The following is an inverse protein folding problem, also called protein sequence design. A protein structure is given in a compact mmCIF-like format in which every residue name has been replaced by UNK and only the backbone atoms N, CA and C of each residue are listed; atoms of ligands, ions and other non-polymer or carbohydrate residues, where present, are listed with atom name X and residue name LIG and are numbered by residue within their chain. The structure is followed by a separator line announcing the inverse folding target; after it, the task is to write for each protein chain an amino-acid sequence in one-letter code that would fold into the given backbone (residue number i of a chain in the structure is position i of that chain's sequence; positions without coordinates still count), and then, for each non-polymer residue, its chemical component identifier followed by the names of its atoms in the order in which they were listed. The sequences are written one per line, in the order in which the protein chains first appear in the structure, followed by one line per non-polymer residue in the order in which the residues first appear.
data_IF_752941650480
#
_entry.id   IF_752941650480
#
_cell.length_a   1.000
_cell.length_b   1.000
_cell.length_c   1.000
_cell.angle_alpha   90.00
_cell.angle_beta   90.00
_cell.angle_gamma   90.00
#
_symmetry.space_group_name_H-M   'P 1'
#
loop_
_entity.id
_entity.type
_entity.pdbx_description
1 polymer ?
#
# COMPACT_ATOMS: atom_id res chain seq x y z
N UNK A 1 -19.12 22.30 2.81
CA UNK A 1 -18.87 21.87 1.28
C UNK A 1 -19.73 22.30 0.52
N UNK A 2 -19.14 22.25 -1.06
CA UNK A 2 -20.54 22.79 -1.66
C UNK A 2 -21.42 21.26 -2.73
N UNK A 3 -21.92 20.78 -2.70
CA UNK A 3 -22.62 19.77 -3.07
C UNK A 3 -22.98 19.99 -4.87
N UNK A 4 -22.04 20.34 -5.41
CA UNK A 4 -21.97 20.79 -6.89
C UNK A 4 -23.02 19.59 -8.08
N UNK A 5 -22.94 18.80 -7.28
CA UNK A 5 -23.64 17.56 -8.24
C UNK A 5 -25.21 17.18 -7.53
N UNK A 6 -25.68 17.35 -6.29
CA UNK A 6 -26.71 17.11 -5.95
C UNK A 6 -26.56 15.45 -5.47
N UNK A 7 -24.99 14.88 -4.88
CA UNK A 7 -24.61 13.63 -4.41
C UNK A 7 -24.69 13.57 -3.50
N UNK A 8 -24.86 14.40 -2.65
CA UNK A 8 -24.77 14.45 -1.03
C UNK A 8 -26.31 13.67 -0.40
N UNK A 9 -25.95 12.71 -0.09
CA UNK A 9 -27.62 11.78 0.59
C UNK A 9 -26.78 11.17 2.33
N UNK A 10 -28.20 11.02 2.53
CA UNK A 10 -28.41 10.10 4.01
C UNK A 10 -27.91 8.68 3.81
N UNK A 11 -27.14 8.02 4.48
CA UNK A 11 -27.37 6.77 4.47
C UNK A 11 -27.48 5.96 6.39
N UNK A 12 -27.76 4.66 6.47
CA UNK A 12 -27.44 3.98 7.83
C UNK A 12 -26.40 3.64 8.02
N UNK A 13 -25.83 4.35 9.19
CA UNK A 13 -24.38 3.32 9.09
C UNK A 13 -24.78 2.18 9.84
N UNK A 14 -25.32 1.95 10.41
CA UNK A 14 -26.08 0.81 11.14
C UNK A 14 -26.03 1.40 12.78
N UNK A 15 -24.99 2.52 13.26
CA UNK A 15 -25.66 3.27 14.32
C UNK A 15 -25.77 4.58 14.45
N UNK A 16 -26.05 5.06 13.06
CA UNK A 16 -26.78 6.48 13.24
C UNK A 16 -27.28 6.57 11.89
N UNK A 17 -27.14 7.87 11.50
CA UNK A 17 -27.03 8.58 10.24
C UNK A 17 -26.19 9.14 9.71
N UNK A 18 -25.34 9.04 8.59
CA UNK A 18 -24.25 9.71 8.20
C UNK A 18 -24.40 10.35 6.59
N UNK A 19 -23.72 11.57 6.05
CA UNK A 19 -23.51 11.61 4.60
C UNK A 19 -22.52 10.69 3.96
N UNK A 20 -23.14 10.59 2.61
CA UNK A 20 -22.29 10.32 1.98
C UNK A 20 -22.41 10.90 0.43
N UNK A 21 -21.42 10.67 -0.61
CA UNK A 21 -21.40 11.19 -2.10
C UNK A 21 -21.44 10.34 -2.97
N UNK A 22 -23.12 10.04 -2.90
CA UNK A 22 -23.71 8.78 -4.09
C UNK A 22 -22.50 8.80 -5.64
N UNK A 23 -22.00 7.74 -5.76
CA UNK A 23 -21.83 7.46 -7.48
C UNK A 23 -22.74 7.11 -8.49
N UNK A 24 -24.14 6.73 -8.08
CA UNK A 24 -25.20 6.52 -8.43
C UNK A 24 -25.73 8.15 -8.26
N UNK A 25 -25.52 9.11 -8.03
CA UNK A 25 -26.29 10.35 -8.46
C UNK A 25 -25.27 11.02 -9.75
N UNK A 26 -24.35 10.58 -10.24
CA UNK A 26 -23.82 10.69 -11.43
C UNK A 26 -24.46 10.15 -12.82
N UNK A 27 -25.17 9.13 -12.55
CA UNK A 27 -26.08 8.15 -13.51
C UNK A 27 -27.60 9.11 -13.67
N UNK A 28 -27.85 10.08 -12.95
CA UNK A 28 -29.11 11.22 -13.39
C UNK A 28 -28.40 12.11 -14.16
N UNK A 29 -27.19 11.78 -14.41
CA UNK A 29 -26.46 13.26 -15.11
C UNK A 29 -26.27 12.42 -16.12
N UNK A 30 -26.25 11.60 -16.53
CA UNK A 30 -26.10 10.73 -17.72
C UNK A 30 -24.83 10.08 -17.77
N UNK A 31 -24.19 9.57 -16.75
CA UNK A 31 -23.15 8.90 -16.87
C UNK A 31 -23.39 7.36 -16.32
N UNK A 32 -23.48 6.48 -17.38
CA UNK A 32 -24.33 5.37 -17.41
C UNK A 32 -23.29 4.24 -17.13
N UNK A 33 -21.86 4.39 -16.98
CA UNK A 33 -20.95 2.54 -17.15
C UNK A 33 -20.53 3.20 -15.99
N UNK A 34 -20.92 3.64 -14.94
CA UNK A 34 -20.21 3.73 -13.59
C UNK A 34 -20.02 2.32 -12.92
N UNK A 35 -20.85 1.47 -13.06
CA UNK A 35 -21.19 0.02 -12.70
C UNK A 35 -19.97 -0.87 -12.96
N UNK A 36 -19.54 -0.80 -13.74
CA UNK A 36 -18.47 -1.13 -14.44
C UNK A 36 -17.34 -0.69 -14.64
N UNK A 37 -16.97 0.59 -14.00
CA UNK A 37 -15.79 1.28 -13.74
C UNK A 37 -14.71 0.17 -12.66
N UNK A 38 -13.64 -0.25 -12.67
CA UNK A 38 -12.69 -0.70 -11.77
C UNK A 38 -13.19 0.12 -10.62
N UNK A 39 -12.83 -0.87 -9.35
CA UNK A 39 -12.91 -0.18 -7.80
C UNK A 39 -12.36 0.76 -8.01
N UNK A 40 -10.70 0.38 -8.26
CA UNK A 40 -10.09 1.42 -8.01
C UNK A 40 -9.87 2.89 -8.61
N UNK A 41 -10.83 2.84 -9.94
CA UNK A 41 -11.43 4.00 -10.37
C UNK A 41 -12.77 4.76 -9.80
N UNK A 42 -13.32 3.77 -9.06
CA UNK A 42 -14.92 4.48 -8.77
C UNK A 42 -13.98 4.75 -7.26
N UNK A 43 -12.99 4.67 -6.29
CA UNK A 43 -12.51 5.44 -4.96
C UNK A 43 -11.77 6.67 -5.75
N UNK A 44 -11.63 6.82 -6.63
CA UNK A 44 -10.47 8.32 -7.49
C UNK A 44 -11.86 8.79 -7.40
N UNK A 45 -13.37 7.92 -8.47
CA UNK A 45 -14.22 9.19 -8.54
C UNK A 45 -15.12 9.29 -7.33
N UNK A 46 -15.21 8.94 -6.58
CA UNK A 46 -15.63 9.31 -5.29
C UNK A 46 -14.69 10.75 -4.67
N UNK A 47 -13.69 10.07 -4.55
CA UNK A 47 -12.64 11.14 -3.77
C UNK A 47 -12.75 12.88 -4.57
N UNK A 48 -12.93 13.20 -6.36
CA UNK A 48 -12.90 14.08 -6.64
C UNK A 48 -14.22 14.72 -6.95
N UNK A 49 -15.72 14.01 -6.56
CA UNK A 49 -16.59 14.19 -6.42
C UNK A 49 -17.12 14.99 -5.34
N UNK A 50 -16.84 14.03 -4.38
CA UNK A 50 -16.41 14.61 -2.83
C UNK A 50 -15.50 15.74 -2.37
N UNK A 51 -14.76 16.28 -3.38
CA UNK A 51 -14.07 17.76 -3.43
C UNK A 51 -14.48 18.56 -4.42
N UNK A 52 -15.06 18.50 -5.07
CA UNK A 52 -15.61 19.16 -6.19
C UNK A 52 -15.76 20.42 -5.67
N UNK A 53 -14.70 21.54 -6.09
CA UNK A 53 -14.54 22.77 -5.43
C UNK A 53 -14.94 23.70 -6.67
N UNK A 54 -14.32 23.43 -8.11
CA UNK A 54 -14.24 24.54 -9.18
C UNK A 54 -12.97 25.41 -8.64
N UNK A 55 -12.20 24.55 -8.17
CA UNK A 55 -10.52 25.62 -8.00
C UNK A 55 -9.58 24.51 -7.99
N UNK A 56 -9.31 23.34 -7.16
CA UNK A 56 -8.35 22.36 -7.15
C UNK A 56 -8.95 20.97 -8.30
N UNK A 57 -10.43 20.63 -7.40
CA UNK A 57 -11.57 19.80 -8.17
C UNK A 57 -12.16 20.45 -8.96
N UNK A 58 -12.69 20.62 -10.59
CA UNK A 58 -13.36 20.41 -11.20
C UNK A 58 -14.86 19.35 -11.63
N UNK A 59 -15.64 20.09 -12.09
CA UNK A 59 -16.59 18.96 -11.92
C UNK A 59 -15.76 18.52 -13.45
N UNK A 60 -15.16 19.22 -14.50
CA UNK A 60 -14.61 18.38 -15.57
C UNK A 60 -13.42 16.98 -14.88
N UNK A 61 -12.71 17.35 -14.35
CA UNK A 61 -12.37 15.81 -13.47
C UNK A 61 -13.40 14.77 -13.37
N UNK A 62 -14.22 15.18 -12.66
CA UNK A 62 -15.34 14.39 -11.93
C UNK A 62 -15.98 13.84 -13.36
N UNK A 63 -16.25 13.96 -14.24
CA UNK A 63 -16.54 13.96 -15.76
C UNK A 63 -15.54 13.07 -16.30
N UNK A 64 -14.70 13.19 -16.54
CA UNK A 64 -13.50 12.40 -16.66
C UNK A 64 -13.29 11.60 -16.23
N UNK A 65 -13.38 10.76 -14.91
CA UNK A 65 -13.64 9.77 -14.61
C UNK A 65 -14.97 8.50 -14.41
N UNK A 66 -15.76 9.83 -14.27
CA UNK A 66 -16.92 9.26 -14.82
C UNK A 66 -17.56 8.21 -15.90
N UNK A 67 -16.88 8.85 -17.06
CA UNK A 67 -16.35 9.09 -18.23
C UNK A 67 -15.42 7.42 -18.66
N UNK A 68 -14.45 7.18 -17.79
CA UNK A 68 -13.32 6.82 -17.80
C UNK A 68 -13.81 5.32 -18.96
N UNK A 69 -13.02 5.20 -19.73
CA UNK A 69 -12.73 4.05 -20.83
C UNK A 69 -11.51 3.69 -20.99
N UNK A 70 -11.75 2.15 -20.48
CA UNK A 70 -10.41 1.33 -20.07
C UNK A 70 -10.09 0.64 -21.28
N UNK A 71 -10.54 0.98 -22.49
CA UNK A 71 -9.89 0.90 -23.61
C UNK A 71 -8.85 1.64 -23.66
N UNK A 72 -9.19 2.93 -23.90
CA UNK A 72 -8.51 4.09 -24.22
C UNK A 72 -8.22 5.24 -23.32
N UNK A 73 -7.48 5.29 -21.83
CA UNK A 73 -7.82 6.09 -20.83
C UNK A 73 -7.44 7.52 -21.19
N UNK A 74 -8.08 8.27 -21.44
CA UNK A 74 -7.59 9.78 -21.89
C UNK A 74 -5.86 10.02 -21.09
N UNK A 75 -5.21 11.10 -21.90
CA UNK A 75 -4.11 11.35 -21.05
C UNK A 75 -4.06 12.79 -20.79
N UNK A 76 -5.10 12.82 -19.84
CA UNK A 76 -5.51 14.10 -18.94
C UNK A 76 -5.11 13.91 -17.36
N UNK A 77 -5.07 15.13 -16.97
CA UNK A 77 -4.42 14.77 -15.39
C UNK A 77 -5.56 14.93 -14.38
N UNK A 78 -5.64 14.08 -13.59
CA UNK A 78 -6.58 13.95 -12.55
C UNK A 78 -6.07 14.28 -11.39
N UNK A 79 -6.72 15.22 -10.26
CA UNK A 79 -6.48 15.16 -8.38
C UNK A 79 -6.70 13.99 -7.98
N UNK A 80 -5.74 13.64 -7.30
CA UNK A 80 -5.98 12.48 -6.34
C UNK A 80 -5.83 13.31 -4.94
N UNK A 81 -7.05 13.46 -4.05
CA UNK A 81 -6.90 13.59 -2.76
C UNK A 81 -7.28 12.72 -1.36
N UNK A 82 -5.99 12.16 -0.95
CA UNK A 82 -6.09 11.24 0.03
C UNK A 82 -6.39 11.60 1.26
N UNK A 83 -7.10 10.49 1.63
CA UNK A 83 -7.89 10.97 3.22
C UNK A 83 -6.92 10.61 4.47
N UNK A 84 -5.49 10.63 4.02
CA UNK A 84 -4.58 10.23 5.54
C UNK A 84 -3.11 10.40 4.86
N UNK A 85 -1.90 10.47 5.29
CA UNK A 85 -0.61 10.30 5.24
C UNK A 85 0.24 9.40 5.96
N UNK A 86 1.07 8.54 5.13
CA UNK A 86 1.52 7.58 5.79
C UNK A 86 3.29 7.88 6.13
N UNK A 87 4.06 7.37 7.18
CA UNK A 87 5.24 7.84 7.28
C UNK A 87 5.99 6.75 8.10
N UNK A 88 6.95 6.75 7.58
CA UNK A 88 8.35 6.03 8.36
C UNK A 88 9.11 6.91 8.77
N UNK A 89 10.18 6.37 9.84
CA UNK A 89 11.08 7.62 10.60
C UNK A 89 12.37 8.09 9.74
N UNK A 90 12.90 6.87 8.15
CA UNK A 90 13.53 7.96 7.96
C UNK A 90 12.78 8.99 6.88
N UNK A 91 12.10 8.93 6.29
CA UNK A 91 11.26 10.16 5.50
C UNK A 91 10.62 11.07 6.22
N UNK A 92 10.19 10.55 7.71
CA UNK A 92 9.48 11.58 8.63
C UNK A 92 9.91 12.44 9.13
N UNK A 93 11.53 12.09 9.68
CA UNK A 93 12.47 13.13 10.23
C UNK A 93 12.39 14.22 8.93
N UNK A 94 12.97 14.05 7.77
CA UNK A 94 12.77 15.00 6.96
C UNK A 94 11.71 15.74 6.92
N UNK A 95 10.47 15.53 6.76
CA UNK A 95 8.91 16.39 6.67
C UNK A 95 8.87 16.97 8.19
N UNK A 96 8.83 16.23 8.49
CA UNK A 96 9.10 16.92 10.06
C UNK A 96 9.77 18.65 10.40
N UNK A 97 11.27 17.99 9.93
CA UNK A 97 11.73 19.47 9.30
C UNK A 97 11.26 20.48 9.14
N UNK A 98 10.65 19.89 7.37
CA UNK A 98 10.25 20.63 6.85
C UNK A 98 8.94 21.65 6.90
N UNK A 99 8.06 20.89 7.86
CA UNK A 99 7.32 21.55 8.01
C UNK A 99 7.44 22.52 9.53
N UNK A 100 8.64 22.05 10.08
CA UNK A 100 9.42 23.08 11.41
C UNK A 100 10.18 23.78 10.77
N UNK A 101 11.26 24.23 9.10
CA UNK A 101 10.91 25.29 8.49
C UNK A 101 10.23 26.40 7.58
N UNK A 102 9.16 25.10 7.65
CA UNK A 102 8.15 26.27 6.63
C UNK A 102 7.16 26.94 7.91
N UNK A 103 7.27 26.66 9.19
CA UNK A 103 6.78 27.63 10.31
C UNK A 103 7.11 28.68 10.48
N UNK A 104 8.63 28.76 10.21
CA UNK A 104 10.11 29.46 10.87
C UNK A 104 9.73 30.34 9.53
N UNK A 105 9.69 29.95 7.97
CA UNK A 105 9.68 30.92 6.97
C UNK A 105 8.33 31.81 7.06
N UNK A 106 7.32 31.11 7.47
CA UNK A 106 5.50 31.60 7.68
C UNK A 106 6.03 32.81 8.77
N UNK A 107 6.64 32.98 9.93
CA UNK A 107 6.78 33.74 10.88
C UNK A 107 7.64 35.22 10.43
N UNK A 108 8.72 35.00 9.64
CA UNK A 108 9.50 35.58 8.66
C UNK A 108 8.98 36.61 7.96
N UNK A 109 7.95 35.59 7.16
CA UNK A 109 6.64 36.68 6.41
C UNK A 109 6.24 37.45 6.81
N UNK A 110 6.09 37.01 8.17
CA UNK A 110 4.91 38.14 9.25
C UNK A 110 3.29 37.48 9.21
N UNK A 111 3.22 36.14 8.21
CA UNK A 111 2.20 35.24 8.61
C UNK A 111 2.13 34.41 9.62
N UNK A 112 0.42 33.60 10.03
CA UNK A 112 0.97 33.07 11.38
C UNK A 112 1.04 31.39 11.43
N UNK A 113 2.20 31.17 11.44
CA UNK A 113 3.22 29.79 11.62
C UNK A 113 2.23 28.90 11.85
N UNK A 114 1.01 28.85 13.19
CA UNK A 114 0.42 27.62 13.32
C UNK A 114 -0.61 27.66 11.80
N UNK A 115 -0.84 28.35 11.08
CA UNK A 115 -1.57 27.88 9.93
C UNK A 115 -0.41 26.62 8.75
N UNK A 116 0.64 26.97 8.87
CA UNK A 116 1.60 25.42 8.45
C UNK A 116 1.13 24.11 9.53
N UNK A 117 0.47 23.41 9.11
CA UNK A 117 -0.31 22.19 9.76
C UNK A 117 -0.56 21.12 8.69
N UNK A 118 -1.28 19.37 8.94
CA UNK A 118 -1.46 18.69 8.54
C UNK A 118 -2.94 18.79 8.21
N UNK A 119 -3.36 19.12 7.46
CA UNK A 119 -5.35 19.07 6.88
C UNK A 119 -5.64 17.83 7.06
N UNK A 120 -4.92 16.73 7.04
CA UNK A 120 -5.28 15.20 6.67
C UNK A 120 -4.68 13.81 8.13
N UNK A 121 -5.05 13.51 8.57
CA UNK A 121 -4.18 12.69 9.20
C UNK A 121 -3.11 11.80 8.80
N UNK A 122 -2.20 12.12 9.63
CA UNK A 122 -0.58 11.58 9.66
C UNK A 122 -0.30 10.97 10.33
N UNK A 123 0.09 9.46 10.31
CA UNK A 123 0.26 8.58 10.68
C UNK A 123 2.04 8.30 10.60
N UNK A 124 3.08 8.19 11.53
CA UNK A 124 4.41 8.36 11.84
C UNK A 124 4.43 6.78 12.29
N UNK A 125 5.34 6.01 11.31
CA UNK A 125 6.16 4.43 12.42
C UNK A 125 7.31 4.82 12.78
N UNK A 126 7.71 4.57 13.65
CA UNK A 126 8.88 4.39 13.59
C UNK A 126 9.67 2.80 13.85
N UNK A 127 10.28 2.42 12.76
CA UNK A 127 10.15 0.98 12.03
C UNK A 127 11.45 0.55 11.80
N UNK A 128 12.40 1.70 10.67
CA UNK A 128 13.37 1.46 10.34
C UNK A 128 14.64 1.66 11.06
N UNK A 129 14.70 2.03 12.33
CA UNK A 129 15.67 2.52 13.24
C UNK A 129 16.82 1.02 14.12
N UNK A 130 15.96 0.13 14.19
CA UNK A 130 16.22 -1.26 14.74
C UNK A 130 17.19 -2.06 13.83
N UNK A 131 18.46 -2.37 14.45
CA UNK A 131 19.38 -3.09 13.73
C UNK A 131 19.28 -4.38 14.20
N UNK A 132 19.57 -5.52 13.48
CA UNK A 132 19.99 -7.13 14.26
C UNK A 132 21.52 -7.16 14.87
N UNK A 133 21.73 -6.45 16.00
CA UNK A 133 23.22 -6.11 16.40
C UNK A 133 23.79 -7.30 17.35
N UNK A 134 22.46 -8.51 17.56
CA UNK A 134 22.35 -9.68 18.44
C UNK A 134 21.09 -10.22 17.77
N UNK A 135 21.19 -11.67 17.99
CA UNK A 135 20.54 -12.61 17.36
C UNK A 135 20.93 -14.33 18.26
N UNK A 136 19.66 -14.58 17.99
CA UNK A 136 20.00 -16.43 18.41
C UNK A 136 20.27 -16.69 19.63
N UNK A 137 19.61 -15.62 20.66
CA UNK A 137 19.80 -15.51 22.17
C UNK A 137 18.56 -15.16 22.99
N UNK A 138 17.82 -15.49 24.27
CA UNK A 138 17.09 -14.52 24.45
C UNK A 138 16.82 -13.36 24.71
N UNK A 139 18.50 -12.70 25.18
CA UNK A 139 18.55 -10.86 25.45
C UNK A 139 18.65 -10.65 23.68
N UNK A 140 18.40 -10.80 23.00
CA UNK A 140 18.64 -10.39 21.55
C UNK A 140 17.29 -9.28 21.35
N UNK A 141 16.67 -9.26 21.79
CA UNK A 141 15.36 -8.17 21.54
C UNK A 141 15.95 -6.84 22.19
N UNK A 142 16.38 -7.32 23.40
CA UNK A 142 16.58 -6.33 24.47
C UNK A 142 17.49 -5.31 24.47
N UNK A 143 18.81 -6.33 23.83
CA UNK A 143 20.12 -5.84 23.19
C UNK A 143 19.99 -4.46 21.83
N UNK A 144 19.05 -5.07 20.91
CA UNK A 144 18.66 -4.40 20.02
C UNK A 144 17.60 -3.19 19.92
N UNK A 145 16.89 -3.15 21.18
CA UNK A 145 16.10 -2.28 21.12
C UNK A 145 16.89 -1.47 22.07
N UNK A 146 18.25 -1.52 22.90
CA UNK A 146 18.65 -0.45 23.56
C UNK A 146 19.27 0.28 23.01
N UNK A 147 20.14 -1.21 22.24
CA UNK A 147 21.19 0.08 20.97
C UNK A 147 20.57 1.01 19.85
N UNK A 148 19.35 1.01 19.79
CA UNK A 148 18.66 1.64 18.93
C UNK A 148 17.96 2.96 18.99
N UNK A 149 17.56 2.86 20.83
CA UNK A 149 17.45 4.53 21.61
C UNK A 149 18.91 5.00 21.86
N UNK A 150 19.55 4.72 22.34
CA UNK A 150 21.25 5.03 22.02
C UNK A 150 21.13 5.32 20.82
N UNK A 151 21.36 4.94 19.43
CA UNK A 151 21.93 5.76 18.25
C UNK A 151 21.13 6.67 18.44
N UNK A 152 19.40 6.52 18.33
CA UNK A 152 18.58 7.58 17.61
C UNK A 152 17.67 8.16 18.71
N UNK A 153 18.59 8.31 19.67
CA UNK A 153 17.65 9.59 20.83
C UNK A 153 17.17 10.75 20.09
N UNK A 154 18.01 11.68 19.28
CA UNK A 154 17.92 13.04 19.33
C UNK A 154 16.58 12.54 18.04
N UNK A 155 16.77 11.97 17.43
CA UNK A 155 15.57 11.47 16.21
C UNK A 155 14.15 11.25 17.15
N UNK A 156 14.36 10.53 17.89
CA UNK A 156 13.15 9.80 18.86
C UNK A 156 12.79 11.64 19.12
N UNK A 157 13.49 12.10 20.31
CA UNK A 157 13.10 13.46 20.72
C UNK A 157 12.38 14.26 20.06
N UNK A 158 12.84 14.48 19.45
CA UNK A 158 12.26 15.66 17.81
C UNK A 158 11.18 15.31 17.34
N UNK A 159 11.05 13.76 17.03
CA UNK A 159 9.70 13.02 16.30
C UNK A 159 8.59 13.35 17.44
N UNK A 160 9.16 13.00 18.87
CA UNK A 160 8.01 13.46 20.09
C UNK A 160 7.25 15.21 19.57
N UNK A 161 8.78 15.60 20.13
CA UNK A 161 8.09 17.64 19.72
C UNK A 161 7.42 17.15 18.58
N UNK A 162 7.43 17.06 17.65
CA UNK A 162 6.59 16.43 16.13
C UNK A 162 5.23 16.30 16.57
N UNK A 163 5.00 15.42 17.44
CA UNK A 163 3.39 15.00 18.05
C UNK A 163 3.22 15.62 18.42
N UNK A 164 3.81 16.51 19.35
CA UNK A 164 2.93 18.10 19.75
C UNK A 164 2.97 18.92 19.71
N UNK A 165 3.58 19.45 18.61
CA UNK A 165 3.60 20.44 17.51
C UNK A 165 2.81 20.99 16.68
N UNK A 166 2.31 19.82 16.41
CA UNK A 166 1.35 19.54 15.26
C UNK A 166 -0.06 18.53 15.36
N UNK A 167 -1.44 18.83 15.34
CA UNK A 167 -2.83 18.65 14.94
C UNK A 167 -2.12 17.46 13.83
N UNK A 168 -3.49 16.96 14.08
CA UNK A 168 -3.67 15.78 12.84
C UNK A 168 -1.98 14.83 12.57
N UNK A 169 -1.15 14.71 13.84
CA UNK A 169 0.36 14.30 13.56
C UNK A 169 0.10 13.15 14.61
N UNK A 170 0.28 11.93 14.50
CA UNK A 170 0.25 10.83 15.41
C UNK A 170 1.55 10.01 14.59
N UNK A 171 2.27 9.87 16.13
CA UNK A 171 3.25 9.06 15.94
C UNK A 171 3.27 7.62 16.86
N UNK A 172 3.52 6.55 15.99
CA UNK A 172 3.47 4.99 16.34
C UNK A 172 5.34 5.08 17.16
N UNK A 173 5.19 4.61 18.66
CA UNK A 173 6.83 4.51 19.33
C UNK A 173 7.61 2.90 18.30
N UNK A 174 8.79 3.20 18.57
CA UNK A 174 9.67 2.08 18.24
C UNK A 174 8.98 1.08 18.94
N UNK A 175 9.16 -0.54 18.38
CA UNK A 175 9.05 -1.52 18.63
C UNK A 175 7.55 -1.85 18.41
N UNK A 176 6.52 -1.27 18.17
CA UNK A 176 5.18 -1.47 17.87
C UNK A 176 4.36 -2.18 16.30
N UNK A 177 5.24 -2.56 15.47
CA UNK A 177 5.97 -2.87 14.29
C UNK A 177 6.19 -2.71 13.65
N UNK A 178 6.05 -3.04 12.00
CA UNK A 178 6.14 -2.36 10.82
C UNK A 178 5.51 -1.55 10.54
N UNK A 179 5.53 -0.28 9.36
CA UNK A 179 5.13 0.29 9.54
C UNK A 179 3.39 0.21 8.24
N UNK A 180 3.86 -0.81 7.36
CA UNK A 180 2.76 -1.41 6.72
C UNK A 180 1.50 -2.48 7.13
N UNK A 181 2.41 -3.28 8.56
CA UNK A 181 1.75 -3.83 9.33
C UNK A 181 0.97 -3.11 10.13
N UNK A 182 1.40 -2.63 10.53
CA UNK A 182 0.77 -1.62 11.74
C UNK A 182 -0.41 -0.67 11.08
N UNK A 183 -0.38 -0.44 9.58
CA UNK A 183 -1.15 0.01 8.79
C UNK A 183 -2.32 -0.78 8.64
N UNK A 184 -2.21 -1.74 8.39
CA UNK A 184 -3.06 -3.35 8.22
C UNK A 184 -3.63 -3.43 9.34
N UNK A 185 -3.51 -3.61 10.40
CA UNK A 185 -3.29 -4.20 11.41
C UNK A 185 -4.10 -3.62 12.69
N UNK A 186 -3.76 -2.03 12.40
CA UNK A 186 -4.36 -1.30 13.08
C UNK A 186 -5.08 0.52 12.63
N UNK A 187 -4.19 0.84 11.76
CA UNK A 187 -4.11 1.99 11.54
C UNK A 187 -5.53 2.48 10.25
N UNK A 188 -5.43 1.36 9.40
CA UNK A 188 -6.75 1.44 8.35
C UNK A 188 -7.65 1.29 8.76
N UNK A 189 -8.78 2.16 8.56
CA UNK A 189 -10.55 1.89 8.70
C UNK A 189 -11.55 1.58 7.66
N UNK A 190 -10.70 1.22 5.82
CA UNK A 190 -11.49 1.15 5.13
C UNK A 190 -12.36 2.34 4.83
N UNK A 191 -13.07 2.81 5.75
CA UNK A 191 -14.30 4.11 5.61
C UNK A 191 -13.61 5.16 6.45
N UNK A 192 -13.54 6.48 6.07
CA UNK A 192 -13.11 7.33 7.22
C UNK A 192 -14.82 8.45 7.31
N UNK A 193 -14.36 8.89 8.23
CA UNK A 193 -15.26 10.04 8.41
C UNK A 193 -15.07 11.22 9.55
N UNK A 194 -15.36 12.20 8.82
CA UNK A 194 -14.98 13.65 9.12
C UNK A 194 -16.82 14.64 9.42
N UNK A 195 -16.14 15.41 10.71
CA UNK A 195 -17.70 16.17 10.90
C UNK A 195 -17.99 17.09 9.68
N UNK A 196 -19.79 17.24 9.65
CA UNK A 196 -20.02 18.00 9.03
C UNK A 196 -20.31 19.78 9.70
N UNK A 197 -20.82 20.73 8.50
CA UNK A 197 -21.09 21.93 9.46
C UNK A 197 -22.40 21.64 10.13
N UNK A 198 -22.96 20.53 10.18
CA UNK A 198 -24.42 20.41 11.12
C UNK A 198 -24.32 19.29 11.77
N UNK A 199 -23.19 18.83 12.18
CA UNK A 199 -22.97 18.29 12.73
C UNK A 199 -22.89 16.16 12.61
N UNK A 200 -23.56 16.22 11.69
CA UNK A 200 -23.65 14.66 10.98
C UNK A 200 -22.38 14.24 10.39
N UNK A 201 -21.60 13.37 10.86
CA UNK A 201 -20.25 12.66 10.11
C UNK A 201 -20.99 12.57 8.10
N UNK A 202 -19.77 12.82 7.54
CA UNK A 202 -19.91 12.42 6.34
C UNK A 202 -18.60 11.36 6.08
N UNK A 203 -18.94 9.97 5.60
CA UNK A 203 -18.12 8.86 5.29
C UNK A 203 -17.41 8.72 4.03
N UNK A 204 -16.26 8.11 3.42
CA UNK A 204 -15.73 8.33 2.33
C UNK A 204 -14.69 7.10 2.62
N UNK A 205 -13.64 6.58 1.29
CA UNK A 205 -13.14 5.64 1.92
C UNK A 205 -11.44 5.82 2.13
N UNK A 206 -11.41 4.83 3.15
CA UNK A 206 -9.53 5.19 3.53
C UNK A 206 -9.23 5.32 2.19
N UNK A 207 -8.12 6.37 2.24
CA UNK A 207 -6.64 6.56 0.65
C UNK A 207 -6.06 7.23 1.38
N UNK A 208 -5.02 6.41 0.94
CA UNK A 208 -3.64 7.11 1.45
C UNK A 208 -2.68 7.32 0.44
N UNK A 209 -1.51 8.45 0.36
CA UNK A 209 0.20 8.18 0.07
C UNK A 209 1.20 7.73 1.58
N UNK A 210 2.08 7.50 1.00
CA UNK A 210 3.02 6.74 2.00
C UNK A 210 4.48 7.57 1.49
N UNK A 211 5.39 7.75 2.35
CA UNK A 211 6.70 7.85 2.19
C UNK A 211 7.86 6.52 2.11
N UNK A 212 6.91 5.40 1.85
CA UNK A 212 7.32 4.51 1.66
C UNK A 212 7.17 3.51 0.50
N UNK A 213 7.69 2.71 -0.59
CA UNK A 213 7.08 2.41 -1.71
C UNK A 213 6.22 1.25 -1.51
N UNK A 214 6.41 0.81 -0.33
CA UNK A 214 5.36 -0.58 0.21
C UNK A 214 3.98 -0.36 0.73
N UNK A 215 3.81 1.37 0.78
CA UNK A 215 2.50 1.53 1.14
C UNK A 215 1.83 0.62 0.39
N UNK A 216 1.57 0.17 -0.57
CA UNK A 216 0.82 -0.25 -1.27
C UNK A 216 0.67 -2.14 -1.36
N UNK A 217 1.07 -2.44 0.14
CA UNK A 217 0.46 -3.42 0.83
C UNK A 217 -1.06 -3.50 1.52
N UNK A 218 -1.06 -2.52 1.83
CA UNK A 218 -2.57 -1.73 2.10
C UNK A 218 -3.71 -2.19 1.26
N UNK A 219 -3.79 -2.29 -0.23
CA UNK A 219 -4.22 -2.11 -1.12
C UNK A 219 -5.07 -3.80 -1.15
N UNK A 220 -4.41 -4.56 -0.52
CA UNK A 220 -4.98 -5.67 -0.30
C UNK A 220 -5.70 -5.94 0.80
N UNK A 221 -6.25 -5.03 1.80
CA UNK A 221 -7.23 -4.65 2.43
C UNK A 221 -8.57 -3.34 1.59
N UNK A 222 -8.27 -3.49 0.35
CA UNK A 222 -9.22 -2.75 -0.31
C UNK A 222 -9.03 -1.28 -0.08
N UNK A 223 -8.02 -0.52 0.17
CA UNK A 223 -7.74 0.98 0.72
C UNK A 223 -6.97 1.15 -1.07
N UNK A 224 -7.63 2.11 -1.32
CA UNK A 224 -6.19 2.51 -2.48
C UNK A 224 -5.42 3.54 -1.87
N UNK A 225 -4.06 2.78 -1.81
CA UNK A 225 -2.84 3.74 -1.78
C UNK A 225 -1.12 3.52 -1.75
N UNK A 226 -0.33 4.52 -2.02
CA UNK A 226 1.10 3.71 -3.27
C UNK A 226 1.90 4.81 -2.47
N UNK A 227 2.98 4.30 -2.57
CA UNK A 227 4.40 5.29 -2.60
C UNK A 227 4.61 6.94 -2.90
N UNK A 228 4.84 7.82 -2.32
CA UNK A 228 5.60 8.79 -3.28
C UNK A 228 6.72 9.43 -2.40
N UNK A 229 6.89 10.63 -2.93
CA UNK A 229 8.01 11.42 -2.10
C UNK A 229 7.93 12.42 -1.08
N UNK A 230 9.11 12.83 -0.52
CA UNK A 230 8.60 13.54 0.93
C UNK A 230 8.19 14.56 0.68
N UNK A 231 8.39 15.25 -0.30
CA UNK A 231 7.83 16.26 -0.95
C UNK A 231 6.23 16.28 -1.09
N UNK A 232 5.97 15.27 -1.98
CA UNK A 232 4.06 15.04 -2.45
C UNK A 232 3.67 14.45 -1.19
N UNK A 233 4.41 13.97 -0.36
CA UNK A 233 3.54 13.21 0.85
C UNK A 233 3.54 14.87 1.63
N UNK A 234 3.81 15.78 1.90
CA UNK A 234 4.04 17.10 2.92
C UNK A 234 3.33 18.21 2.08
N UNK A 235 3.11 17.85 0.70
CA UNK A 235 1.86 18.95 -0.43
C UNK A 235 0.60 18.17 0.12
N UNK A 236 0.59 16.78 0.28
CA UNK A 236 -0.71 16.61 0.48
C UNK A 236 -1.20 16.43 1.98
N UNK A 237 -0.44 16.98 2.99
CA UNK A 237 -0.31 17.42 4.47
C UNK A 237 -1.02 18.62 4.63
N UNK A 238 -0.48 19.39 3.77
CA UNK A 238 -0.71 20.71 3.63
C UNK A 238 -2.11 20.99 2.69
N UNK A 239 -2.81 19.87 1.95
CA UNK A 239 -3.86 19.74 1.69
C UNK A 239 -3.76 19.93 -0.14
N UNK A 240 -2.83 20.12 -1.06
CA UNK A 240 -2.87 19.84 -2.44
C UNK A 240 -2.92 18.57 -2.34
N UNK A 241 -3.46 18.23 -3.29
CA UNK A 241 -3.96 16.87 -4.57
C UNK A 241 -2.58 16.61 -4.96
N UNK A 242 -2.75 15.17 -5.21
CA UNK A 242 -1.56 14.62 -5.96
C UNK A 242 -2.54 14.83 -7.52
N UNK A 243 -1.92 15.04 -8.45
CA UNK A 243 -2.38 15.42 -9.07
C UNK A 243 -1.13 14.40 -10.53
N UNK A 244 -1.91 13.15 -10.83
CA UNK A 244 -1.57 12.39 -12.00
C UNK A 244 -2.38 11.87 -13.16
N UNK A 245 -1.68 11.30 -14.05
CA UNK A 245 -2.25 10.95 -15.32
C UNK A 245 -3.27 9.93 -15.04
N UNK A 246 -4.40 10.29 -15.66
CA UNK A 246 -5.33 8.96 -15.51
C UNK A 246 -4.76 7.26 -15.76
N UNK A 247 -5.04 6.35 -14.99
CA UNK A 247 -3.98 5.25 -14.40
C UNK A 247 -4.86 4.51 -15.65
N UNK A 248 -4.39 3.82 -16.69
CA UNK A 248 -4.48 2.51 -17.09
C UNK A 248 -4.57 1.18 -16.00
N UNK A 249 -5.84 0.29 -16.15
CA UNK A 249 -5.91 -0.98 -15.33
C UNK A 249 -6.03 -1.76 -16.05
N UNK A 250 -4.96 -2.64 -15.45
CA UNK A 250 -4.94 -4.04 -16.04
C UNK A 250 -5.42 -5.33 -14.79
N UNK A 251 -6.46 -5.75 -15.43
CA UNK A 251 -7.27 -6.68 -14.74
C UNK A 251 -6.62 -7.96 -14.45
N UNK A 252 -6.57 -8.48 -13.08
CA UNK A 252 -5.60 -9.96 -13.13
C UNK A 252 -6.35 -11.16 -12.32
N UNK A 253 -6.88 -11.85 -13.47
CA UNK A 253 -8.06 -12.64 -13.08
C UNK A 253 -7.46 -14.02 -12.06
N UNK A 254 -7.85 -13.87 -10.79
CA UNK A 254 -7.32 -15.58 -10.20
C UNK A 254 -8.84 -16.19 -9.96
N UNK A 255 -8.05 -17.67 -10.58
CA UNK A 255 -9.39 -18.68 -10.28
C UNK A 255 -8.28 -20.09 -9.71
N UNK A 256 -9.09 -20.72 -8.95
CA UNK A 256 -8.76 -21.90 -8.57
C UNK A 256 -8.56 -21.94 -6.94
N UNK A 257 -7.71 -22.55 -6.27
CA UNK A 257 -6.87 -22.13 -4.90
C UNK A 257 -5.94 -22.94 -4.96
N UNK A 258 -4.78 -21.73 -4.04
CA UNK A 258 -3.58 -22.80 -3.69
C UNK A 258 -3.49 -24.24 -3.26
N UNK A 259 -2.67 -24.65 -4.28
CA UNK A 259 -2.12 -26.34 -3.85
C UNK A 259 -1.70 -26.44 -2.16
N UNK A 260 -1.90 -27.44 -1.66
CA UNK A 260 -1.56 -27.56 -0.40
C UNK A 260 0.18 -27.75 -0.53
N UNK A 261 0.63 -27.14 0.80
CA UNK A 261 2.54 -26.98 0.58
C UNK A 261 3.21 -25.53 -0.44
N UNK A 262 1.80 -25.17 -0.97
CA UNK A 262 2.30 -23.62 -1.64
C UNK A 262 1.64 -22.71 -0.56
N UNK A 263 2.65 -21.25 -0.86
CA UNK A 263 2.61 -20.01 0.56
C UNK A 263 2.36 -19.11 -0.25
N UNK A 264 1.46 -18.14 0.06
CA UNK A 264 1.47 -16.26 -0.26
C UNK A 264 3.06 -16.38 -0.74
N UNK A 265 3.98 -16.69 -0.52
CA UNK A 265 5.17 -15.98 -1.18
C UNK A 265 5.38 -16.91 -2.74
N UNK A 266 5.39 -17.96 -2.85
CA UNK A 266 5.01 -18.22 -3.92
C UNK A 266 3.98 -17.60 -4.96
N UNK A 267 3.28 -17.49 -4.44
CA UNK A 267 1.81 -16.91 -5.46
C UNK A 267 2.65 -15.45 -6.34
N UNK A 268 2.94 -14.46 -4.99
CA UNK A 268 3.59 -13.06 -4.86
C UNK A 268 4.93 -12.99 -6.53
N UNK A 269 5.66 -14.36 -5.80
CA UNK A 269 6.75 -14.41 -6.80
C UNK A 269 6.12 -14.65 -8.33
N UNK A 270 5.38 -15.35 -8.32
CA UNK A 270 4.73 -15.87 -9.70
C UNK A 270 3.92 -14.58 -10.41
N UNK A 271 3.06 -14.04 -9.45
CA UNK A 271 2.43 -13.28 -10.07
C UNK A 271 3.32 -11.99 -10.54
N UNK A 272 4.68 -11.36 -9.69
CA UNK A 272 5.42 -10.42 -9.59
C UNK A 272 6.14 -10.77 -10.95
N UNK A 273 6.98 -12.53 -11.11
CA UNK A 273 7.15 -12.45 -13.04
C UNK A 273 5.71 -12.03 -14.38
N UNK A 274 4.79 -12.68 -13.57
CA UNK A 274 4.34 -12.56 -15.21
C UNK A 274 3.91 -10.83 -15.09
N UNK A 275 3.54 -10.14 -14.29
CA UNK A 275 3.41 -8.82 -14.13
C UNK A 275 4.52 -7.66 -15.09
N UNK A 276 5.56 -8.39 -14.28
CA UNK A 276 6.55 -7.91 -14.58
C UNK A 276 7.66 -7.82 -16.56
N UNK A 277 6.88 -9.29 -16.89
CA UNK A 277 6.86 -9.48 -18.14
C UNK A 277 5.88 -9.27 -19.09
N UNK A 278 4.47 -8.67 -18.52
CA UNK A 278 4.05 -8.30 -19.60
C UNK A 278 4.19 -6.26 -19.52
N UNK A 279 4.65 -6.42 -18.25
CA UNK A 279 4.97 -4.32 -18.19
C UNK A 279 3.95 -3.61 -17.58
N UNK A 280 3.79 -3.68 -16.72
CA UNK A 280 2.84 -2.66 -15.89
C UNK A 280 3.29 -1.22 -14.88
N UNK A 281 4.85 -0.65 -15.48
CA UNK A 281 5.05 0.49 -14.92
C UNK A 281 4.19 1.40 -14.98
N UNK A 282 4.26 2.24 -14.13
CA UNK A 282 2.98 3.39 -13.98
C UNK A 282 1.45 3.02 -14.42
N UNK A 283 1.15 2.01 -14.22
CA UNK A 283 -0.37 1.47 -14.46
C UNK A 283 -0.68 1.20 -13.07
N UNK A 284 -2.26 0.89 -12.78
CA UNK A 284 -2.38 0.29 -11.84
C UNK A 284 -2.72 -1.44 -12.49
N UNK A 285 -2.91 -2.23 -11.61
CA UNK A 285 -3.40 -3.72 -11.02
C UNK A 285 -4.49 -3.90 -10.51
N UNK A 286 -5.63 -4.45 -10.84
CA UNK A 286 -6.97 -4.62 -10.40
C UNK A 286 -6.80 -6.16 -10.00
N UNK A 287 -6.59 -6.52 -8.72
CA UNK A 287 -7.19 -8.47 -8.62
C UNK A 287 -9.26 -8.91 -9.29
N UNK A 288 -9.11 -9.81 -9.53
CA UNK A 288 -10.79 -9.55 -9.69
C UNK A 288 -10.67 -11.41 -9.70
N UNK A 289 -11.70 -12.22 -9.96
CA UNK A 289 -12.44 -13.67 -9.93
C UNK A 289 -12.42 -14.43 -9.02
N UNK A 290 -12.78 -15.73 -9.04
CA UNK A 290 -13.47 -16.30 -8.17
C UNK A 290 -12.36 -16.83 -7.27
N UNK A 291 -11.11 -16.85 -7.57
CA UNK A 291 -9.83 -16.92 -6.76
C UNK A 291 -9.99 -16.10 -5.44
N UNK A 292 -10.17 -15.14 -5.69
CA UNK A 292 -10.08 -13.64 -4.68
C UNK A 292 -10.76 -14.42 -3.49
N UNK A 293 -12.18 -14.88 -3.64
CA UNK A 293 -12.89 -15.51 -2.33
C UNK A 293 -11.77 -16.33 -1.77
N UNK A 294 -11.41 -16.89 -2.10
CA UNK A 294 -10.49 -18.03 -1.56
C UNK A 294 -9.19 -17.52 -0.85
N UNK A 295 -9.10 -16.53 -1.27
CA UNK A 295 -7.48 -16.06 -0.23
C UNK A 295 -7.90 -15.06 0.67
N UNK A 296 -6.85 -15.42 1.92
CA UNK A 296 -6.76 -14.18 3.20
C UNK A 296 -6.43 -13.06 3.11
N UNK A 297 -6.88 -11.56 3.73
CA UNK A 297 -6.27 -10.52 3.44
C UNK A 297 -4.64 -10.60 3.82
N UNK A 298 -3.94 -11.63 4.97
CA UNK A 298 -2.52 -11.34 4.25
C UNK A 298 -1.98 -12.23 2.62
N UNK A 299 -2.59 -12.82 2.52
CA UNK A 299 -1.88 -13.44 1.27
C UNK A 299 -2.23 -11.87 0.01
N UNK A 300 -3.51 -11.50 -0.17
CA UNK A 300 -3.73 -10.07 -0.67
C UNK A 300 -3.02 -9.21 -0.51
N UNK A 301 -2.71 -8.85 0.90
CA UNK A 301 -1.87 -7.81 0.99
C UNK A 301 -0.19 -8.23 0.49
N UNK A 302 -0.05 -9.49 0.55
CA UNK A 302 2.00 -9.96 0.48
C UNK A 302 1.35 -9.77 -1.38
N UNK A 303 0.90 -9.88 -1.99
CA UNK A 303 0.86 -9.48 -3.44
C UNK A 303 0.98 -7.75 -3.72
N UNK A 304 0.03 -7.24 -3.04
CA UNK A 304 -0.11 -6.11 -2.83
C UNK A 304 1.05 -5.49 -2.70
N UNK A 305 1.59 -5.90 -1.62
CA UNK A 305 2.91 -5.23 -1.19
C UNK A 305 3.93 -5.62 -2.24
N UNK A 306 4.18 -6.03 -2.93
CA UNK A 306 5.27 -6.11 -4.38
C UNK A 306 4.97 -5.23 -5.32
N UNK A 307 4.22 -4.06 -5.52
CA UNK A 307 3.63 -3.55 -6.82
C UNK A 307 5.01 -2.89 -6.95
N UNK A 308 5.88 -2.59 -6.37
CA UNK A 308 7.35 -2.08 -6.51
C UNK A 308 7.89 -2.78 -7.79
N UNK A 309 8.26 -3.86 -7.08
CA UNK A 309 8.60 -4.95 -7.63
C UNK A 309 8.30 -5.08 -8.98
N UNK A 310 7.16 -5.43 -9.37
CA UNK A 310 6.27 -5.54 -10.65
C UNK A 310 6.29 -4.25 -11.32
N UNK A 311 6.86 -3.47 -10.40
CA UNK A 311 6.72 -1.91 -11.00
C UNK A 311 5.38 -1.13 -11.40
N UNK A 312 4.26 -1.76 -10.49
CA UNK A 312 2.79 -1.24 -10.87
C UNK A 312 3.17 -0.04 -9.97
N UNK A 313 2.10 1.10 -10.22
CA UNK A 313 1.67 2.25 -8.81
C UNK A 313 1.20 1.46 -7.34
N UNK A 314 0.19 0.46 -8.11
CA UNK A 314 -0.33 -0.14 -7.06
C UNK A 314 -1.16 -1.18 -7.48
N UNK A 315 -1.57 -2.62 -6.11
CA UNK A 315 -2.03 -3.82 -6.48
C UNK A 315 -3.19 -3.89 -6.00
N UNK A 316 -4.43 -4.04 -6.34
CA UNK A 316 -5.81 -3.96 -5.47
C UNK A 316 -6.53 -4.70 -5.49
N UNK A 317 -7.00 -5.20 -4.43
CA UNK A 317 -7.73 -5.87 -4.33
C UNK A 317 -9.42 -5.30 -3.88
N UNK A 318 -10.55 -4.89 -4.17
CA UNK A 318 -11.91 -4.82 -3.70
C UNK A 318 -12.36 -5.63 -2.49
N UNK A 319 -12.88 -3.92 -1.75
CA UNK A 319 -13.23 -4.35 -0.05
C UNK A 319 -14.39 -5.77 -0.29
N UNK A 320 -14.58 -6.91 0.17
CA UNK A 320 -15.22 -7.93 0.49
C UNK A 320 -15.94 -8.78 1.21
N UNK A 321 -16.50 -9.75 1.46
CA UNK A 321 -16.98 -10.57 3.29
C UNK A 321 -15.28 -10.77 3.68
N UNK A 322 -14.22 -10.73 3.14
CA UNK A 322 -12.89 -11.31 4.05
C UNK A 322 -12.43 -9.95 4.33
N UNK A 323 -12.50 -9.04 4.01
CA UNK A 323 -11.68 -7.84 4.59
C UNK A 323 -12.70 -7.56 5.80
N UNK A 324 -14.04 -8.04 5.63
CA UNK A 324 -15.05 -7.89 6.67
C UNK A 324 -15.11 -8.36 7.93
N UNK A 325 -14.28 -9.46 7.57
CA UNK A 325 -13.67 -10.80 9.11
C UNK A 325 -12.61 -10.35 9.09
N UNK A 326 -11.66 -10.51 8.51
CA UNK A 326 -10.38 -9.62 9.05
C UNK A 326 -10.76 -8.16 10.02
N UNK A 327 -11.29 -6.85 9.50
CA UNK A 327 -11.39 -6.07 10.03
C UNK A 327 -11.92 -6.92 11.84
N UNK A 328 -12.78 -7.39 11.64
CA UNK A 328 -13.20 -8.00 13.04
C UNK A 328 -12.34 -8.88 13.80
N UNK A 329 -11.31 -9.91 13.16
CA UNK A 329 -10.50 -10.52 13.56
C UNK A 329 -9.35 -9.98 14.40
N UNK A 330 -9.25 -8.50 13.62
CA UNK A 330 -7.85 -7.75 14.28
C UNK A 330 -8.50 -6.36 15.21
N UNK A 331 -9.89 -7.16 15.79
CA UNK A 331 -10.40 -5.84 17.20
C UNK A 331 -10.65 -4.94 16.75
N UNK A 332 -10.89 -4.61 14.91
CA UNK A 332 -12.15 -3.52 14.99
C UNK A 332 -13.54 -3.23 15.85
N UNK A 333 -13.59 -2.13 15.82
CA UNK A 333 -14.95 -2.28 16.40
C UNK A 333 -16.55 -2.54 15.85
N UNK A 334 -17.09 -3.14 15.70
CA UNK A 334 -18.33 -3.92 15.33
C UNK A 334 -19.49 -2.67 14.46
N UNK A 335 -19.13 -1.53 15.13
CA UNK A 335 -19.90 -0.22 14.48
C UNK A 335 -18.79 0.22 13.08
N UNK A 336 -17.82 -0.13 13.06
CA UNK A 336 -17.16 0.34 12.13
C UNK A 336 -16.92 -0.40 11.09
N UNK A 337 -17.17 -1.94 11.31
CA UNK A 337 -17.29 -2.75 10.25
C UNK A 337 -18.65 -2.85 9.81
N UNK A 338 -19.89 -2.64 10.44
CA UNK A 338 -20.55 -2.70 9.81
C UNK A 338 -21.02 -1.03 8.73
N UNK A 339 -20.48 -0.21 9.49
CA UNK A 339 -20.21 1.01 8.42
C UNK A 339 -19.76 0.41 7.25
N UNK A 340 -18.51 0.12 7.04
CA UNK A 340 -17.96 0.05 6.15
C UNK A 340 -18.65 -0.87 5.29
N UNK A 341 -19.14 -2.09 5.79
CA UNK A 341 -20.01 -2.95 4.98
C UNK A 341 -20.86 -2.31 4.27
N UNK A 342 -22.18 -1.06 5.06
CA UNK A 342 -22.71 -0.33 4.73
C UNK A 342 -22.57 0.53 3.72
N UNK A 343 -21.56 1.59 4.06
CA UNK A 343 -21.19 2.29 2.97
C UNK A 343 -20.27 1.82 1.52
N UNK A 344 -19.53 0.82 1.32
CA UNK A 344 -18.99 -0.06 0.50
C UNK A 344 -20.27 -0.49 -0.70
N UNK A 345 -21.63 -0.81 -0.01
CA UNK A 345 -22.94 -1.75 -0.63
C UNK A 345 -23.00 -0.34 -1.09
N UNK A 346 -23.53 0.95 -0.37
CA UNK A 346 -24.19 1.89 -1.02
C UNK A 346 -23.37 2.59 -1.85
N UNK A 347 -22.50 2.37 -2.21
CA UNK A 347 -21.48 3.29 -3.40
C UNK A 347 -20.89 1.90 -4.37
N UNK A 348 -21.18 0.84 -4.24
CA UNK A 348 -21.23 0.02 -5.52
C UNK A 348 -19.59 -0.66 -5.69
N UNK A 349 -19.00 -0.36 -4.28
CA UNK A 349 -17.03 -0.67 -3.83
C UNK A 349 -17.55 -2.05 -2.79
N UNK A 350 -18.53 -2.59 -2.97
CA UNK A 350 -18.58 -3.94 -1.89
C UNK A 350 -18.66 -4.72 -3.39
N UNK A 351 -17.28 -5.86 -3.54
CA UNK A 351 -17.25 -7.02 -4.24
C UNK A 351 -18.02 -8.02 -3.53
N UNK A 352 -18.87 -8.75 -4.65
CA UNK A 352 -19.30 -9.84 -4.34
C UNK A 352 -18.87 -11.22 -6.09
N UNK A 353 -18.93 -12.50 -5.38
CA UNK A 353 -18.37 -13.65 -6.75
C UNK A 353 -19.95 -13.32 -7.89
N UNK A 354 -20.89 -12.54 -7.48
CA UNK A 354 -21.89 -12.32 -8.61
C UNK A 354 -21.65 -11.08 -9.06
N UNK A 355 -20.60 -10.20 -8.42
CA UNK A 355 -21.12 -8.45 -8.77
C UNK A 355 -20.07 -8.66 -10.79
N UNK A 356 -20.87 -7.82 -11.15
CA UNK A 356 -20.36 -7.68 -12.75
C UNK A 356 -19.03 -7.60 -12.95
N UNK A 357 -17.96 -8.17 -13.68
CA UNK A 357 -16.05 -7.55 -13.42
C UNK A 357 -16.13 -6.44 -14.39
N UNK A 358 -15.80 -5.68 -13.78
CA UNK A 358 -15.13 -4.43 -14.39
C UNK A 358 -14.49 -4.78 -15.75
N UNK A 359 -14.56 -3.61 -16.49
CA UNK A 359 -14.38 -3.46 -17.39
C UNK A 359 -12.46 -3.10 -17.16
N UNK A 360 -11.71 -4.08 -17.91
CA UNK A 360 -9.99 -3.45 -17.41
C UNK A 360 -9.43 -3.05 -19.23
N UNK A 361 -8.10 -2.61 -19.34
CA UNK A 361 -7.36 -2.22 -20.74
C UNK A 361 -7.46 -3.83 -21.13
N UNK A 362 -6.35 -4.70 -20.68
CA UNK A 362 -6.10 -5.67 -20.78
C UNK A 362 -6.29 -6.48 -19.19
N UNK A 363 -6.01 -8.23 -19.54
CA UNK A 363 -6.43 -9.16 -18.24
C UNK A 363 -5.32 -10.35 -18.94
N UNK A 364 -4.71 -10.51 -17.29
CA UNK A 364 -3.98 -11.59 -17.18
C UNK A 364 -4.53 -12.64 -16.71
N UNK A 365 -4.50 -13.82 -16.16
CA UNK A 365 -5.21 -15.04 -15.87
C UNK A 365 -3.72 -15.96 -15.19
N UNK A 366 -4.26 -16.39 -14.11
CA UNK A 366 -3.64 -17.29 -13.34
C UNK A 366 -4.73 -18.18 -12.76
N UNK A 367 -4.58 -19.57 -12.89
CA UNK A 367 -5.21 -20.83 -11.90
C UNK A 367 -3.98 -20.69 -10.72
N UNK A 368 -4.61 -20.09 -9.38
CA UNK A 368 -3.82 -20.55 -8.46
C UNK A 368 -3.48 -22.01 -8.43
N UNK A 369 -3.72 -23.25 -8.64
CA UNK A 369 -3.94 -24.08 -9.10
C UNK A 369 -2.38 -24.82 -9.66
N UNK A 370 -1.50 -23.52 -10.56
CA UNK A 370 -0.40 -23.65 -11.14
C UNK A 370 0.61 -23.22 -10.06
N UNK A 371 0.44 -23.30 -8.84
CA UNK A 371 1.31 -22.49 -8.27
C UNK A 371 2.39 -23.39 -7.24
N UNK A 372 3.56 -22.98 -7.65
CA UNK A 372 4.59 -24.53 -7.01
C UNK A 372 5.73 -23.39 -5.97
N UNK A 373 5.86 -24.28 -5.08
CA UNK A 373 7.28 -23.70 -4.37
C UNK A 373 8.19 -22.99 -4.98
N UNK A 374 8.49 -21.93 -5.21
CA UNK A 374 10.02 -21.11 -5.19
C UNK A 374 10.19 -20.06 -4.55
N UNK A 375 11.53 -19.60 -4.75
CA UNK A 375 12.31 -18.26 -4.45
C UNK A 375 12.67 -17.45 -5.57
N UNK A 376 12.90 -16.92 -5.10
CA UNK A 376 13.75 -14.82 -6.03
C UNK A 376 15.38 -14.82 -6.20
N UNK A 377 15.74 -15.18 -7.19
CA UNK A 377 17.52 -14.51 -6.96
C UNK A 377 18.17 -15.04 -8.13
N UNK A 378 19.50 -14.95 -8.05
CA UNK A 378 20.33 -14.34 -6.53
C UNK A 378 20.39 -12.88 -6.16
N UNK A 379 20.08 -12.22 -7.49
CA UNK A 379 19.99 -10.84 -7.09
C UNK A 379 18.96 -10.00 -7.68
N UNK A 380 17.53 -10.79 -8.31
CA UNK A 380 16.37 -9.55 -8.37
C UNK A 380 15.58 -10.68 -7.73
N UNK A 381 13.95 -9.63 -7.30
CA UNK A 381 12.82 -10.28 -7.23
C UNK A 381 12.00 -11.30 -7.86
N UNK A 382 12.24 -10.49 -9.18
CA UNK A 382 11.58 -11.18 -10.20
C UNK A 382 12.34 -12.35 -10.52
N UNK A 383 13.51 -12.67 -10.93
CA UNK A 383 14.16 -13.80 -11.09
C UNK A 383 13.96 -14.97 -10.22
N UNK A 384 12.51 -15.58 -10.74
CA UNK A 384 12.06 -16.65 -10.01
C UNK A 384 12.64 -18.29 -10.52
N UNK A 385 12.59 -18.74 -9.03
CA UNK A 385 13.37 -20.02 -9.05
C UNK A 385 12.60 -21.27 -8.68
N UNK A 386 11.55 -21.98 -9.44
CA UNK A 386 11.18 -23.59 -8.66
C UNK A 386 11.84 -23.71 -7.94
N UNK A 387 11.55 -24.48 -6.64
CA UNK A 387 12.35 -24.80 -5.70
C UNK A 387 13.22 -26.13 -6.00
N UNK A 388 12.58 -27.16 -6.73
CA UNK A 388 13.51 -27.81 -7.40
C UNK A 388 14.87 -27.93 -8.11
N UNK A 389 14.62 -26.30 -8.77
CA UNK A 389 15.91 -26.42 -9.65
C UNK A 389 16.41 -25.38 -8.87
N UNK A 390 16.47 -24.93 -7.80
CA UNK A 390 17.44 -24.23 -7.16
C UNK A 390 18.73 -24.41 -7.04
N UNK A 391 19.14 -25.73 -7.21
CA UNK A 391 20.36 -25.74 -6.72
C UNK A 391 21.16 -26.27 -8.01
N UNK A 392 20.59 -26.37 -9.16
CA UNK A 392 21.03 -26.48 -10.34
C UNK A 392 21.24 -24.96 -11.19
N UNK A 393 20.45 -24.26 -10.86
CA UNK A 393 20.02 -23.09 -10.82
C UNK A 393 21.38 -22.31 -10.22
N UNK A 394 21.55 -22.03 -8.83
CA UNK A 394 22.32 -21.97 -8.35
C UNK A 394 23.97 -22.06 -8.57
N UNK A 395 24.34 -23.19 -8.99
CA UNK A 395 25.82 -23.65 -9.31
C UNK A 395 25.91 -23.12 -11.00
N UNK A 396 24.87 -23.10 -11.50
CA UNK A 396 25.01 -22.54 -13.16
C UNK A 396 25.19 -20.96 -12.89
N UNK A 397 24.40 -20.48 -11.31
CA UNK A 397 25.10 -18.96 -11.36
C UNK A 397 26.15 -18.43 -11.16
N UNK A 398 27.22 -19.06 -10.59
CA UNK A 398 28.59 -19.43 -10.06
C UNK A 398 29.30 -19.06 -11.44
N UNK A 399 29.56 -19.56 -12.08
CA UNK A 399 30.50 -19.42 -13.51
C UNK A 399 29.60 -18.76 -14.75
N UNK A 400 28.60 -18.56 -14.68
CA UNK A 400 27.74 -17.36 -15.41
C UNK A 400 28.33 -16.50 -15.73
N UNK A 401 28.46 -15.58 -16.59
CA UNK A 401 28.95 -13.95 -16.47
C UNK A 401 28.43 -13.13 -15.46
N UNK A 402 29.63 -12.68 -14.34
CA UNK A 402 29.03 -11.14 -13.88
C UNK A 402 27.71 -10.59 -14.35
N UNK A 403 26.68 -10.81 -13.63
CA UNK A 403 25.68 -10.06 -14.15
C UNK A 403 24.06 -10.29 -13.09
N UNK A 404 23.23 -9.90 -13.74
CA UNK A 404 21.79 -10.24 -12.66
C UNK A 404 21.75 -11.68 -12.18
N UNK A 405 22.48 -12.69 -13.00
CA UNK A 405 21.46 -13.84 -12.87
C UNK A 405 23.47 -14.77 -12.78
N UNK A 406 24.36 -14.29 -12.35
CA UNK A 406 25.76 -14.75 -12.52
C UNK A 406 26.41 -13.75 -11.80
N UNK A 407 27.83 -14.73 -11.21
CA UNK A 407 28.84 -14.43 -10.07
C UNK A 407 29.91 -14.32 -10.93
N UNK A 408 30.47 -15.15 -12.16
CA UNK A 408 31.36 -14.74 -13.21
C UNK A 408 32.70 -15.40 -12.31
N UNK A 409 32.62 -16.71 -11.67
CA UNK A 409 33.39 -16.99 -11.12
C UNK A 409 33.96 -18.33 -11.90
N UNK A 410 35.64 -18.35 -12.06
CA UNK A 410 36.16 -19.33 -13.10
C UNK A 410 35.97 -20.75 -12.59
N UNK A 411 36.03 -21.95 -13.49
CA UNK A 411 35.83 -23.46 -12.62
C UNK A 411 36.66 -23.59 -12.16
N UNK A 412 38.21 -22.89 -11.56
CA UNK A 412 38.89 -23.36 -10.56
C UNK A 412 38.59 -22.90 -8.90
N UNK A 413 38.18 -21.62 -8.92
CA UNK A 413 36.99 -20.83 -8.29
C UNK A 413 36.20 -22.22 -7.25
N UNK A 414 35.45 -22.57 -7.71
CA UNK A 414 34.53 -23.20 -7.34
C UNK A 414 34.77 -24.42 -6.35
N UNK A 415 36.29 -24.76 -6.25
CA UNK A 415 36.60 -25.61 -5.13
C UNK A 415 37.00 -24.38 -3.95
N UNK A 416 37.04 -23.19 -3.80
CA UNK A 416 37.65 -22.30 -2.91
C UNK A 416 36.65 -22.38 -1.60
N UNK A 417 37.28 -22.65 -0.68
CA UNK A 417 36.30 -22.48 0.40
C UNK A 417 37.24 -21.84 1.98
N UNK A 418 35.95 -21.15 2.59
CA UNK A 418 36.66 -19.76 4.03
C UNK A 418 36.91 -20.89 5.21
N UNK A 419 37.55 -20.52 6.33
CA UNK A 419 37.27 -20.74 7.62
C UNK A 419 36.63 -19.74 8.16
N UNK A 420 35.65 -20.36 9.37
CA UNK A 420 35.12 -19.04 10.30
C UNK A 420 34.96 -19.62 11.55
N UNK A 421 35.29 -19.14 12.77
CA UNK A 421 35.19 -19.60 14.15
C UNK A 421 34.23 -18.70 14.50
N UNK A 422 33.41 -19.64 15.18
CA UNK A 422 31.99 -18.76 16.14
C UNK A 422 32.56 -18.41 17.26
N UNK A 423 31.53 -17.84 17.75
CA UNK A 423 31.55 -17.21 18.77
C UNK A 423 31.90 -18.30 20.17
N UNK A 424 31.57 -19.22 20.29
CA UNK A 424 32.18 -20.68 20.66
C UNK A 424 33.08 -21.22 20.30
N UNK A 425 33.40 -21.08 19.66
CA UNK A 425 35.45 -21.46 19.10
C UNK A 425 34.90 -22.47 18.06
N UNK A 426 34.18 -23.22 17.77
CA UNK A 426 33.67 -23.82 17.11
C UNK A 426 34.60 -23.64 15.34
N UNK A 427 35.61 -24.45 14.82
CA UNK A 427 35.46 -24.37 13.25
C UNK A 427 35.38 -24.61 12.70
N UNK A 428 34.49 -24.05 11.77
CA UNK A 428 33.96 -24.04 10.12
C UNK A 428 34.59 -23.95 9.18
N UNK A 429 34.04 -25.15 7.83
CA UNK A 429 34.70 -24.46 7.17
C UNK A 429 33.37 -24.18 5.96
N UNK A 430 33.40 -23.07 5.31
CA UNK A 430 31.96 -22.48 4.84
C UNK A 430 32.65 -22.68 3.01
N UNK A 431 31.94 -23.16 2.69
CA UNK A 431 31.80 -23.17 0.48
C UNK A 431 30.77 -22.18 0.02
N UNK A 432 31.11 -22.54 -1.56
CA UNK A 432 29.76 -21.84 -2.27
C UNK A 432 28.41 -22.32 -1.92
N UNK A 433 27.28 -21.30 -1.48
CA UNK A 433 26.06 -22.01 -1.12
C UNK A 433 25.74 -22.04 0.10
N UNK A 434 27.06 -22.01 1.21
CA UNK A 434 26.33 -21.67 2.25
C UNK A 434 25.24 -20.97 2.60
N UNK A 435 24.58 -21.13 3.90
CA UNK A 435 23.51 -19.99 4.33
C UNK A 435 24.33 -19.61 5.42
N UNK A 436 24.52 -18.26 5.33
CA UNK A 436 25.13 -17.71 6.28
C UNK A 436 24.12 -16.54 7.15
N UNK A 437 22.64 -16.28 6.50
CA UNK A 437 21.63 -15.72 6.96
C UNK A 437 20.37 -16.35 6.88
N UNK A 438 19.55 -16.45 7.62
CA UNK A 438 18.52 -16.83 7.11
C UNK A 438 17.46 -15.83 8.88
N UNK A 439 16.83 -15.62 7.79
CA UNK A 439 16.34 -13.99 8.48
C UNK A 439 14.97 -14.53 8.85
#
# INVERSE_FOLDING_TARGET
MKDLFGARDTFDTGSGTGYLYRLDALKNQGHTNIDRLPFSIKVLLEGALRNCDEFLVTKEHVAKLAEYDPAAPEQVEIPFLPARVLLQDFTGVPAVVDLAAMRSAMARLGGNADEINPNVQVDLVIDHSVQVDAFGMPDALRINAEKEFERNRERYEFLRWGKQAFDNFNVVPPASGICHQVNLEYIAKCVWSRPAEDGVPVYYPDTLVGTDSHTTMIDGLGVVGWGVGGIEAEAVMLGQPVFMLMPEVIGFELTGRLPEGATATDLVLTVTQMLREYGVVGKFVEFFGPGVSNMTIPDRATIANMSPEYGATMGFFPIDQETLDYLSRTGRPAELVETVKRYTQAQGLFRTDDSPDPQFKDVLKLDLGDVVPSLSGPKRPQDRIVLPDMKEAFRDSLTANAGPKGFGLEKHELANTGRYTDQRGNELDLKHGDVVISA
#
